data_IF_192749282528
#
_entry.id   IF_192749282528
#
_cell.length_a   1.000
_cell.length_b   1.000
_cell.length_c   1.000
_cell.angle_alpha   90.00
_cell.angle_beta   90.00
_cell.angle_gamma   90.00
#
_symmetry.space_group_name_H-M   'P 1'
#
loop_
_entity.id
_entity.type
_entity.pdbx_description
1 polymer ?
#
# COMPACT_ATOMS: atom_id res chain seq x y z
N UNK A 1 20.60 6.16 -4.78
CA UNK A 1 20.86 7.11 -3.99
C UNK A 1 20.96 6.67 -2.48
N UNK A 2 21.27 7.67 -1.34
CA UNK A 2 21.68 7.20 -0.19
C UNK A 2 20.28 7.32 0.73
N UNK A 3 20.22 6.10 1.56
CA UNK A 3 19.01 6.79 2.70
C UNK A 3 18.95 7.48 3.70
N UNK A 4 17.98 8.05 3.69
CA UNK A 4 18.27 9.07 5.32
C UNK A 4 17.33 8.19 6.41
N UNK A 5 17.86 6.88 7.14
CA UNK A 5 17.26 6.49 7.83
C UNK A 5 16.46 7.09 9.18
N UNK A 6 17.42 8.46 9.67
CA UNK A 6 16.66 9.50 10.99
C UNK A 6 15.45 9.69 10.44
N UNK A 7 15.08 9.97 9.01
CA UNK A 7 13.97 10.41 8.46
C UNK A 7 12.64 9.55 8.25
N UNK A 8 12.20 8.05 8.53
CA UNK A 8 11.80 6.95 8.51
C UNK A 8 10.43 7.73 8.76
N UNK A 9 9.15 7.13 8.30
CA UNK A 9 8.27 7.61 8.41
C UNK A 9 6.77 6.38 8.51
N UNK A 10 5.99 6.46 9.26
CA UNK A 10 5.57 5.04 9.53
C UNK A 10 4.12 5.43 9.48
N UNK A 11 3.60 4.44 8.06
CA UNK A 11 1.94 4.70 7.91
C UNK A 11 1.84 3.26 8.65
N UNK A 12 0.66 3.49 9.33
CA UNK A 12 0.14 2.44 10.27
C UNK A 12 -0.89 1.26 9.09
N UNK A 13 -0.55 -0.16 8.90
CA UNK A 13 -0.57 -1.03 7.86
C UNK A 13 -0.60 -2.31 8.71
N UNK A 14 -1.27 -3.53 7.81
CA UNK A 14 -1.57 -4.72 8.49
C UNK A 14 -0.76 -5.13 6.94
N UNK A 15 -0.32 -6.97 7.60
CA UNK A 15 0.48 -7.71 6.55
C UNK A 15 0.28 -8.74 7.43
N UNK A 16 -0.08 -9.55 6.43
CA UNK A 16 -0.31 -11.13 6.96
C UNK A 16 -0.98 -11.53 8.41
N UNK A 17 -1.88 -10.41 8.52
CA UNK A 17 -2.65 -10.69 9.86
C UNK A 17 -2.07 -10.02 10.79
N UNK A 18 -1.16 -9.02 11.21
CA UNK A 18 -0.81 -8.76 11.51
C UNK A 18 -0.70 -7.17 11.58
N UNK A 19 -0.62 -6.23 12.96
CA UNK A 19 -0.70 -4.96 12.68
C UNK A 19 0.59 -4.09 12.63
N UNK A 20 0.91 -3.26 12.06
CA UNK A 20 2.20 -2.57 12.44
C UNK A 20 2.20 -1.37 11.36
N UNK A 21 3.40 -1.89 10.83
CA UNK A 21 3.25 0.01 9.86
C UNK A 21 4.54 -0.33 8.60
N UNK A 22 4.23 0.04 7.39
CA UNK A 22 5.22 0.21 6.62
C UNK A 22 5.69 1.44 6.56
N UNK A 23 6.97 1.08 6.27
CA UNK A 23 8.22 2.17 6.51
C UNK A 23 8.53 2.71 5.10
N UNK A 24 8.31 4.08 5.38
CA UNK A 24 8.44 5.01 4.59
C UNK A 24 9.93 5.99 4.90
N UNK A 25 11.05 5.52 3.97
CA UNK A 25 12.17 6.73 4.45
C UNK A 25 12.63 6.65 3.31
N UNK A 26 12.85 8.54 3.33
CA UNK A 26 13.64 9.18 2.19
C UNK A 26 14.92 8.99 1.74
N UNK A 27 14.99 8.02 0.25
CA UNK A 27 16.35 8.37 -0.12
C UNK A 27 16.88 9.76 -1.16
N UNK A 28 17.69 10.58 -1.23
CA UNK A 28 18.48 11.45 -1.22
C UNK A 28 19.06 10.83 -2.70
N UNK A 29 18.52 11.56 -3.70
CA UNK A 29 19.32 11.58 -5.43
C UNK A 29 20.57 12.17 -5.26
N UNK A 30 21.35 11.41 -6.38
CA UNK A 30 22.62 12.34 -6.70
C UNK A 30 22.38 13.19 -7.32
N UNK A 31 21.61 13.91 -7.84
CA UNK A 31 20.76 15.38 -8.16
C UNK A 31 20.25 16.67 -6.92
N UNK A 32 20.21 15.95 -5.98
CA UNK A 32 19.82 17.03 -4.44
C UNK A 32 18.65 16.66 -4.30
N UNK A 33 17.81 15.61 -4.94
CA UNK A 33 16.22 15.65 -4.97
C UNK A 33 15.69 14.77 -3.96
N UNK A 34 14.89 14.14 -3.52
CA UNK A 34 14.59 13.62 -2.35
C UNK A 34 13.84 12.42 -2.86
N UNK A 35 12.95 11.23 -2.66
CA UNK A 35 11.88 10.62 -3.21
C UNK A 35 11.79 9.42 -1.91
N UNK A 36 10.16 9.81 -1.18
CA UNK A 36 10.02 8.74 -0.15
C UNK A 36 9.69 7.33 -0.69
N UNK A 37 10.57 6.06 -0.16
CA UNK A 37 10.87 5.04 -0.39
C UNK A 37 9.60 4.25 0.57
N UNK A 38 8.64 3.37 0.00
CA UNK A 38 8.13 2.57 0.64
C UNK A 38 8.85 1.38 0.90
N UNK A 39 9.86 0.83 1.93
CA UNK A 39 10.58 -0.01 2.18
C UNK A 39 9.81 -1.39 2.72
N UNK A 40 8.62 -1.79 3.07
CA UNK A 40 7.73 -2.70 3.67
C UNK A 40 7.67 -2.49 4.76
N UNK A 41 7.21 -3.26 5.31
CA UNK A 41 6.40 -4.00 6.34
C UNK A 41 7.11 -4.14 7.74
N UNK A 42 7.17 -3.56 8.97
CA UNK A 42 7.35 -4.05 10.21
C UNK A 42 6.53 -4.03 11.18
N UNK A 43 6.30 -4.98 12.17
CA UNK A 43 5.70 -5.44 13.07
C UNK A 43 6.00 -4.12 14.15
N UNK A 44 4.47 -3.97 15.16
CA UNK A 44 4.39 -2.88 15.76
C UNK A 44 5.59 -2.15 16.92
N UNK A 45 5.90 -3.83 17.34
CA UNK A 45 7.18 -3.72 18.48
C UNK A 45 8.49 -3.80 17.81
N UNK A 46 8.48 -3.69 16.51
CA UNK A 46 10.06 -3.40 15.88
C UNK A 46 9.39 -2.04 14.96
N UNK A 47 8.92 -1.10 15.37
CA UNK A 47 8.67 0.09 14.72
C UNK A 47 10.10 0.85 15.02
N UNK A 48 10.61 0.99 16.08
CA UNK A 48 12.17 1.55 16.42
C UNK A 48 13.28 1.17 15.75
N UNK A 49 13.61 1.91 14.81
CA UNK A 49 14.89 1.32 13.74
C UNK A 49 15.82 0.90 14.19
N UNK A 50 16.44 0.88 15.31
CA UNK A 50 17.30 0.44 16.53
C UNK A 50 17.17 -0.93 16.52
N UNK A 51 16.18 -1.34 16.84
CA UNK A 51 15.80 -2.61 17.04
C UNK A 51 15.91 -3.74 16.14
N UNK A 52 16.07 -2.90 14.91
CA UNK A 52 15.83 -3.50 13.25
C UNK A 52 17.32 -3.19 12.51
N UNK A 53 18.51 -3.37 13.25
CA UNK A 53 19.93 -2.14 13.03
C UNK A 53 19.97 -2.88 11.59
N UNK A 54 19.91 -4.16 11.37
CA UNK A 54 20.49 -4.84 9.87
C UNK A 54 19.95 -4.22 8.80
N UNK A 55 18.40 -3.85 8.82
CA UNK A 55 17.77 -3.29 7.96
C UNK A 55 17.96 -1.71 7.60
N UNK A 56 19.09 -0.88 8.42
CA UNK A 56 19.40 0.25 8.35
C UNK A 56 20.68 0.40 7.44
N UNK A 57 20.44 -0.02 6.23
CA UNK A 57 21.96 -0.41 5.14
C UNK A 57 22.31 0.86 5.00
N UNK A 58 23.72 1.09 4.90
CA UNK A 58 24.44 2.54 4.71
C UNK A 58 24.69 2.51 3.24
N UNK A 59 24.98 3.73 3.02
CA UNK A 59 25.74 3.82 1.20
C UNK A 59 25.14 3.86 0.21
N UNK A 60 25.24 3.96 -1.01
CA UNK A 60 24.85 3.93 -2.22
C UNK A 60 24.07 2.69 -2.17
N UNK A 61 22.57 3.38 -2.86
CA UNK A 61 21.77 1.73 -2.80
C UNK A 61 21.12 2.51 -3.99
N UNK A 62 20.15 1.19 -5.18
CA UNK A 62 19.49 1.09 -6.12
C UNK A 62 18.26 0.51 -5.24
N UNK A 63 17.14 0.96 -5.68
CA UNK A 63 15.33 0.74 -5.23
C UNK A 63 14.92 0.17 -6.92
N UNK A 64 14.39 -0.84 -7.09
CA UNK A 64 13.12 -1.22 -7.94
C UNK A 64 11.93 -1.55 -7.20
N UNK A 65 11.24 -1.00 -7.54
CA UNK A 65 9.64 -0.69 -7.16
C UNK A 65 8.59 0.01 -8.33
N UNK A 66 7.46 -0.02 -7.34
CA UNK A 66 6.22 0.47 -8.64
C UNK A 66 6.07 2.22 -7.61
N UNK A 67 6.16 2.79 -9.02
CA UNK A 67 5.87 4.25 -8.76
C UNK A 67 4.70 4.60 -8.61
N UNK A 68 4.34 5.53 -7.66
CA UNK A 68 2.71 5.88 -6.82
C UNK A 68 2.76 7.13 -6.92
N UNK A 69 1.17 7.69 -7.61
CA UNK A 69 0.55 9.36 -7.38
C UNK A 69 0.60 9.64 -5.74
N UNK A 70 1.19 10.43 -4.93
CA UNK A 70 0.55 10.87 -4.22
C UNK A 70 -0.71 11.18 -4.12
N UNK A 71 -1.49 11.36 -2.45
CA UNK A 71 -2.91 11.00 -2.27
C UNK A 71 -3.02 13.04 -2.92
N UNK A 72 -3.88 13.38 -3.70
CA UNK A 72 -4.19 15.65 -3.47
C UNK A 72 -4.41 15.86 -1.87
N UNK A 73 -5.61 15.03 -1.12
CA UNK A 73 -5.91 14.94 0.17
C UNK A 73 -6.32 14.07 0.74
N UNK A 74 -6.70 14.23 2.34
CA UNK A 74 -6.78 12.98 3.15
C UNK A 74 -8.63 12.31 2.20
N UNK A 75 -8.19 11.00 2.08
CA UNK A 75 -9.25 10.16 0.92
C UNK A 75 -10.74 10.29 1.61
N UNK A 76 -10.90 10.48 2.94
CA UNK A 76 -12.50 10.45 3.71
C UNK A 76 -12.04 10.98 5.27
N UNK A 77 -13.12 11.45 5.50
CA UNK A 77 -13.61 12.29 6.83
C UNK A 77 -13.55 10.88 8.06
N UNK A 78 -13.70 9.51 7.35
CA UNK A 78 -13.40 8.39 8.68
C UNK A 78 -12.27 8.28 8.92
N UNK A 79 -11.22 8.15 7.89
CA UNK A 79 -9.80 8.06 8.74
C UNK A 79 -9.49 8.89 10.00
N UNK A 80 -8.67 8.75 10.47
CA UNK A 80 -7.87 9.25 11.47
C UNK A 80 -6.89 10.55 10.69
N UNK A 81 -6.93 11.77 11.61
CA UNK A 81 -5.78 12.98 11.10
C UNK A 81 -4.56 12.14 11.45
N UNK A 82 -3.27 12.23 10.83
CA UNK A 82 -1.81 11.69 11.03
C UNK A 82 -1.30 12.22 12.33
N UNK A 83 -0.81 11.33 13.27
CA UNK A 83 -0.55 12.14 14.62
C UNK A 83 1.20 11.87 14.13
N UNK A 84 1.94 13.34 13.41
CA UNK A 84 2.54 13.12 12.88
C UNK A 84 3.98 13.74 14.69
N UNK A 85 3.48 14.14 15.40
CA UNK A 85 3.93 13.87 16.68
C UNK A 85 4.59 12.56 17.03
N UNK A 86 3.71 11.45 16.77
CA UNK A 86 4.28 10.67 17.05
C UNK A 86 4.54 9.09 16.28
N UNK A 87 4.91 10.17 15.07
CA UNK A 87 5.28 9.66 13.95
C UNK A 87 4.23 8.30 13.43
N UNK A 88 2.90 8.52 13.01
CA UNK A 88 2.07 7.63 12.72
C UNK A 88 0.83 7.77 12.00
N UNK A 89 1.26 7.61 10.32
CA UNK A 89 0.35 8.10 9.47
C UNK A 89 -0.82 7.31 9.05
N UNK A 90 -2.00 7.22 8.60
CA UNK A 90 -3.05 6.71 9.03
C UNK A 90 -3.64 6.51 7.39
N UNK A 91 -2.71 7.68 6.67
CA UNK A 91 -3.09 8.11 5.63
C UNK A 91 -1.16 8.98 4.94
N UNK A 92 -1.42 8.50 3.28
CA UNK A 92 -0.07 8.62 3.09
C UNK A 92 0.10 10.33 2.67
N UNK A 93 -0.20 10.83 3.13
CA UNK A 93 0.31 12.38 2.85
C UNK A 93 1.36 12.59 2.70
N UNK A 94 1.80 12.98 1.25
CA UNK A 94 3.31 12.61 0.90
C UNK A 94 4.26 14.26 1.80
N UNK A 95 3.59 15.04 1.53
CA UNK A 95 3.72 16.45 1.71
C UNK A 95 4.33 16.43 3.40
N UNK A 96 3.46 16.00 4.10
CA UNK A 96 3.66 15.89 5.69
C UNK A 96 4.46 15.33 6.03
N UNK A 97 4.63 14.09 5.49
CA UNK A 97 5.92 12.81 5.25
C UNK A 97 7.43 13.28 5.65
N UNK A 98 7.17 14.10 4.15
CA UNK A 98 8.84 14.83 3.57
C UNK A 98 9.14 16.10 5.32
N UNK A 99 8.17 16.75 5.27
CA UNK A 99 8.23 18.13 5.81
C UNK A 99 8.64 17.84 7.59
N UNK A 100 8.22 16.52 7.90
CA UNK A 100 8.80 15.88 9.32
C UNK A 100 9.35 14.96 9.18
N UNK A 101 9.96 14.59 8.17
CA UNK A 101 11.37 13.24 8.53
C UNK A 101 12.68 14.25 8.27
N UNK A 102 12.42 15.74 8.84
CA UNK A 102 14.17 16.52 8.88
C UNK A 102 15.13 16.65 7.82
N UNK A 103 14.06 16.43 6.54
CA UNK A 103 14.87 16.63 5.10
C UNK A 103 15.57 18.14 5.23
N UNK A 104 16.66 18.72 4.56
CA UNK A 104 17.25 19.74 4.37
C UNK A 104 16.45 21.36 3.80
N UNK A 105 16.33 22.06 4.22
CA UNK A 105 15.81 23.33 3.84
C UNK A 105 16.06 23.51 2.70
N UNK A 106 14.61 23.58 2.41
CA UNK A 106 14.76 24.04 0.23
C UNK A 106 14.77 22.19 0.32
N UNK A 107 14.82 21.22 0.46
CA UNK A 107 14.33 20.13 -0.23
C UNK A 107 13.73 20.24 -1.70
N UNK A 108 14.07 19.10 -2.50
CA UNK A 108 13.30 19.03 -3.72
C UNK A 108 12.49 18.06 -3.44
N UNK A 109 11.11 17.65 -3.48
CA UNK A 109 10.94 16.21 -3.51
C UNK A 109 9.92 15.75 -5.08
N UNK A 110 10.81 14.59 -5.29
CA UNK A 110 10.32 13.81 -6.34
C UNK A 110 8.91 13.47 -6.59
N UNK A 111 7.60 13.72 -7.65
CA UNK A 111 6.03 13.61 -7.29
C UNK A 111 5.27 12.61 -7.00
N UNK A 112 6.04 11.47 -6.41
CA UNK A 112 5.74 9.89 -6.01
C UNK A 112 6.27 9.45 -4.95
N UNK A 113 5.71 8.47 -4.49
CA UNK A 113 6.48 7.72 -4.22
C UNK A 113 6.83 6.48 -5.14
N UNK A 114 7.81 5.48 -4.13
CA UNK A 114 8.32 4.34 -4.55
C UNK A 114 7.86 3.18 -3.86
N UNK A 115 7.34 2.24 -4.03
CA UNK A 115 7.30 0.75 -3.19
C UNK A 115 7.91 -0.35 -3.71
N UNK A 116 8.72 -0.75 -2.98
CA UNK A 116 10.36 -1.14 -3.13
C UNK A 116 9.63 -2.71 -3.58
N UNK A 117 10.34 -3.24 -4.06
CA UNK A 117 9.99 -4.72 -4.78
C UNK A 117 10.45 -5.33 -3.15
N UNK A 118 10.32 -6.95 -3.61
CA UNK A 118 10.38 -8.43 -2.41
C UNK A 118 12.03 -8.53 -2.57
N UNK A 119 12.74 -7.63 -2.95
CA UNK A 119 14.33 -7.78 -2.64
C UNK A 119 14.43 -7.56 -1.16
N UNK A 120 14.99 -9.13 -0.87
CA UNK A 120 14.88 -8.72 0.68
C UNK A 120 15.93 -7.56 1.42
N UNK A 121 15.65 -7.02 2.57
CA UNK A 121 16.42 -6.17 3.35
C UNK A 121 17.26 -7.09 4.24
N UNK A 122 18.36 -6.30 4.61
CA UNK A 122 19.16 -7.95 5.31
C UNK A 122 18.53 -7.58 6.85
N UNK A 123 18.64 -8.76 7.30
CA UNK A 123 18.11 -9.08 8.68
C UNK A 123 16.33 -9.06 8.52
N UNK A 124 15.87 -9.15 7.12
CA UNK A 124 14.54 -9.42 6.78
C UNK A 124 13.67 -8.77 6.97
N UNK A 125 14.56 -7.31 7.68
CA UNK A 125 12.93 -6.19 7.71
C UNK A 125 13.80 -4.88 7.55
N UNK A 126 12.86 -3.68 6.81
CA UNK A 126 11.21 -4.22 6.66
C UNK A 126 11.15 -5.22 5.48
N UNK A 127 10.02 -5.88 5.82
CA UNK A 127 9.19 -6.63 4.77
C UNK A 127 9.14 -6.30 3.17
N UNK A 128 9.98 -5.73 2.23
CA UNK A 128 9.38 -5.15 1.12
C UNK A 128 8.21 -6.04 0.35
N UNK A 129 7.91 -5.33 -0.44
CA UNK A 129 6.85 -5.84 -1.90
C UNK A 129 5.84 -6.41 -1.16
N UNK A 130 5.20 -5.50 -0.11
CA UNK A 130 3.82 -5.37 0.64
C UNK A 130 3.09 -4.82 -0.17
N UNK A 131 2.85 -4.29 -1.07
CA UNK A 131 2.24 -3.72 -2.18
C UNK A 131 1.33 -4.95 -3.39
N UNK A 132 0.28 -5.75 -3.30
CA UNK A 132 -0.34 -6.28 -3.44
C UNK A 132 -0.79 -6.01 -5.43
N UNK A 133 -0.11 -6.29 -6.00
CA UNK A 133 -0.78 -6.00 -7.60
C UNK A 133 -1.30 -6.91 -8.55
N UNK A 134 -1.30 -8.38 -7.40
CA UNK A 134 -2.16 -9.88 -8.50
C UNK A 134 -3.55 -9.22 -7.57
N UNK A 135 -4.58 -8.94 -8.72
CA UNK A 135 -6.06 -8.84 -8.25
C UNK A 135 -6.74 -9.91 -8.51
N UNK A 136 -7.34 -10.48 -7.75
CA UNK A 136 -8.67 -11.82 -8.08
C UNK A 136 -9.38 -11.52 -9.23
N UNK A 137 -9.19 -11.97 -10.31
CA UNK A 137 -10.06 -12.07 -11.05
C UNK A 137 -11.67 -13.36 -10.96
N UNK A 138 -11.98 -12.74 -11.05
CA UNK A 138 -13.51 -14.05 -10.47
C UNK A 138 -14.43 -13.14 -11.84
N UNK A 139 -14.18 -12.59 -12.79
CA UNK A 139 -15.29 -12.05 -13.56
C UNK A 139 -15.96 -13.19 -14.31
N UNK A 140 -15.39 -14.09 -14.99
CA UNK A 140 -15.46 -15.32 -15.58
C UNK A 140 -16.66 -16.35 -14.78
N UNK A 141 -16.57 -16.35 -13.79
CA UNK A 141 -17.17 -17.13 -12.83
C UNK A 141 -18.27 -16.84 -12.40
N UNK A 142 -18.01 -15.54 -12.20
CA UNK A 142 -19.68 -14.39 -12.26
C UNK A 142 -20.39 -14.50 -12.83
N UNK A 143 -19.54 -14.46 -13.96
CA UNK A 143 -20.64 -14.42 -15.28
C UNK A 143 -21.55 -15.51 -15.84
N UNK A 144 -20.71 -16.57 -15.74
CA UNK A 144 -21.40 -17.91 -15.77
C UNK A 144 -22.36 -18.25 -14.80
N UNK A 145 -21.95 -17.71 -13.41
CA UNK A 145 -23.40 -17.73 -12.31
C UNK A 145 -24.78 -16.92 -12.70
N UNK A 146 -24.17 -15.75 -12.65
CA UNK A 146 -25.04 -14.69 -13.29
C UNK A 146 -25.95 -15.11 -14.49
N UNK A 147 -25.78 -15.64 -15.27
CA UNK A 147 -26.44 -15.85 -16.77
C UNK A 147 -26.66 -17.48 -16.30
N UNK A 148 -25.91 -18.30 -15.64
CA UNK A 148 -27.02 -19.47 -15.58
C UNK A 148 -28.17 -19.36 -14.70
N UNK A 149 -28.15 -18.58 -13.37
CA UNK A 149 -29.34 -18.23 -12.97
C UNK A 149 -30.16 -17.53 -14.05
N UNK A 150 -30.17 -16.35 -14.59
CA UNK A 150 -30.64 -16.05 -15.62
C UNK A 150 -31.39 -17.07 -16.46
N UNK A 151 -30.57 -18.28 -17.31
CA UNK A 151 -31.22 -18.98 -18.32
C UNK A 151 -32.33 -20.00 -17.29
N UNK A 152 -31.67 -20.58 -15.33
CA UNK A 152 -33.11 -21.15 -15.25
C UNK A 152 -33.81 -20.39 -14.94
N UNK A 153 -34.44 -19.09 -14.74
CA UNK A 153 -35.35 -18.38 -14.03
C UNK A 153 -36.10 -18.17 -15.68
N UNK A 154 -35.62 -17.97 -16.77
CA UNK A 154 -36.38 -18.24 -17.87
C UNK A 154 -36.79 -19.09 -18.29
N UNK A 155 -36.52 -20.25 -18.26
CA UNK A 155 -36.38 -21.41 -18.10
C UNK A 155 -37.59 -21.80 -17.49
N UNK A 156 -38.03 -21.41 -16.03
CA UNK A 156 -39.02 -21.77 -15.31
C UNK A 156 -40.06 -21.19 -15.53
N UNK A 157 -40.49 -19.82 -16.29
CA UNK A 157 -40.90 -18.76 -16.68
C UNK A 157 -41.80 -19.18 -17.97
N UNK A 158 -40.74 -19.35 -18.96
CA UNK A 158 -41.00 -20.41 -19.91
C UNK A 158 -42.08 -21.68 -19.80
N UNK A 159 -41.53 -22.84 -18.79
CA UNK A 159 -42.46 -23.37 -18.32
C UNK A 159 -43.69 -23.56 -17.55
N UNK A 160 -43.54 -22.24 -16.91
CA UNK A 160 -45.09 -21.58 -16.52
C UNK A 160 -46.14 -21.21 -17.32
N UNK A 161 -45.44 -20.45 -18.38
CA UNK A 161 -46.26 -19.82 -19.65
C UNK A 161 -47.22 -20.66 -20.10
N UNK A 162 -46.36 -21.67 -20.62
CA UNK A 162 -46.34 -22.75 -21.43
C UNK A 162 -47.79 -24.17 -20.56
N UNK A 163 -47.74 -23.86 -19.63
CA UNK A 163 -48.93 -25.10 -18.88
C UNK A 163 -50.45 -24.68 -19.27
N UNK A 164 -51.14 -25.60 -19.71
CA UNK A 164 -52.43 -25.19 -20.09
C UNK A 164 -53.20 -25.14 -18.46
N UNK A 165 -53.92 -24.28 -18.60
CA UNK A 165 -55.03 -23.73 -17.55
C UNK A 165 -55.83 -25.46 -17.53
N UNK A 166 -56.05 -25.54 -16.09
CA UNK A 166 -56.61 -26.94 -15.85
C UNK A 166 -58.02 -26.82 -15.55
N UNK A 167 -58.63 -27.42 -16.64
CA UNK A 167 -60.08 -27.86 -16.64
C UNK A 167 -60.53 -28.37 -15.39
N UNK A 168 -61.40 -27.48 -14.38
CA UNK A 168 -62.29 -27.58 -13.47
C UNK A 168 -63.26 -28.74 -13.50
#
# INVERSE_FOLDING_TARGET
>A
GTFLHSGERHFYATWEGDAGFNVYTPLALDDGRFVLINRGFVPYDLKDAAKRAKGQVTGKVTVTGLARNPLPAKPSMMLPDNDVAKNIFYWKDRDVMAASAGLPAGFTLVPIFIDADKTPNPGGLPVGGVTIIDLPNSHLQYAVTWYGLAAALAAILVLRLRRPAKED
#
